data_IF_197121279760
#
_entry.id   IF_197121279760
#
_cell.length_a   1.000
_cell.length_b   1.000
_cell.length_c   1.000
_cell.angle_alpha   90.00
_cell.angle_beta   90.00
_cell.angle_gamma   90.00
#
_symmetry.space_group_name_H-M   'P 1'
#
loop_
_entity.id
_entity.type
_entity.pdbx_description
1 polymer ?
#
# COMPACT_ATOMS: atom_id res chain seq x y z
N UNK A 1 -10.59 -5.13 8.75
CA UNK A 1 -9.87 -6.16 8.52
C UNK A 1 -9.45 -7.00 6.72
N UNK A 2 -8.34 -7.82 6.95
CA UNK A 2 -8.50 -8.47 5.79
C UNK A 2 -8.79 -9.53 6.00
N UNK A 3 -9.59 -10.26 4.75
CA UNK A 3 -10.14 -11.54 4.16
C UNK A 3 -10.23 -12.49 3.30
N UNK A 4 -9.28 -14.01 3.65
CA UNK A 4 -9.64 -14.46 2.25
C UNK A 4 -10.65 -14.97 2.76
N UNK A 5 -11.26 -15.58 1.77
CA UNK A 5 -12.28 -16.82 1.48
C UNK A 5 -12.42 -18.08 0.91
N UNK A 6 -11.64 -18.99 1.01
CA UNK A 6 -11.55 -20.35 0.30
C UNK A 6 -10.79 -20.13 -1.22
N UNK A 7 -9.75 -18.84 -0.99
CA UNK A 7 -9.09 -18.34 -2.25
C UNK A 7 -8.46 -19.31 -2.86
N UNK A 8 -8.70 -19.55 -4.40
CA UNK A 8 -7.18 -20.34 -4.77
C UNK A 8 -7.04 -19.49 -5.85
N UNK A 9 -5.81 -19.79 -5.98
CA UNK A 9 -4.70 -18.49 -6.99
C UNK A 9 -3.91 -19.61 -7.87
N UNK A 10 -3.78 -19.66 -8.84
CA UNK A 10 -2.29 -19.86 -9.75
C UNK A 10 -1.31 -18.97 -10.15
N UNK A 11 -0.45 -19.25 -11.05
CA UNK A 11 0.76 -18.32 -11.63
C UNK A 11 1.42 -19.11 -12.62
N UNK A 12 1.06 -19.11 -13.89
CA UNK A 12 1.37 -19.62 -14.95
C UNK A 12 0.78 -20.55 -15.15
N UNK A 13 0.00 -21.21 -14.87
CA UNK A 13 -1.01 -22.18 -14.73
C UNK A 13 -0.38 -23.48 -13.62
N UNK A 14 0.55 -23.12 -12.41
CA UNK A 14 0.92 -23.36 -11.25
C UNK A 14 -0.01 -23.23 -10.56
N UNK A 15 -0.82 -24.23 -9.69
CA UNK A 15 -1.56 -23.66 -8.33
C UNK A 15 -0.34 -23.10 -7.78
N UNK A 16 -0.45 -22.05 -6.81
CA UNK A 16 0.05 -21.80 -5.75
C UNK A 16 -0.32 -21.61 -4.43
N UNK A 17 -1.93 -21.44 -4.54
CA UNK A 17 -2.83 -21.38 -2.91
C UNK A 17 -4.13 -22.24 -3.58
N UNK A 18 -4.04 -22.79 -2.22
CA UNK A 18 -5.79 -23.76 -2.35
C UNK A 18 -6.71 -23.54 -1.35
N UNK A 19 -7.71 -23.27 -1.58
CA UNK A 19 -8.81 -23.16 -0.78
C UNK A 19 -8.76 -22.19 0.49
N UNK A 20 -7.69 -21.70 0.76
CA UNK A 20 -7.11 -20.88 1.65
C UNK A 20 -8.00 -19.77 1.99
N UNK A 21 -8.29 -20.03 3.39
CA UNK A 21 -8.93 -18.97 4.45
C UNK A 21 -8.44 -18.45 5.65
N UNK A 22 -8.09 -17.03 5.66
CA UNK A 22 -7.39 -16.53 6.64
C UNK A 22 -7.79 -15.18 7.18
N UNK A 23 -7.97 -14.66 8.35
CA UNK A 23 -8.53 -13.38 8.26
C UNK A 23 -6.82 -12.54 9.74
N UNK A 24 -6.90 -11.69 8.52
CA UNK A 24 -5.96 -10.17 9.19
C UNK A 24 -6.50 -9.26 9.76
N UNK A 25 -6.55 -9.14 11.49
CA UNK A 25 -6.96 -8.22 11.74
C UNK A 25 -5.78 -6.38 11.78
N UNK A 26 -6.36 -5.81 11.84
CA UNK A 26 -5.65 -4.60 12.54
C UNK A 26 -5.07 -4.21 13.40
N UNK A 27 -3.36 -3.85 13.18
CA UNK A 27 -2.24 -3.80 14.78
C UNK A 27 -1.66 -4.95 14.48
N UNK A 28 -2.10 -6.39 13.67
CA UNK A 28 -1.41 -7.19 13.81
C UNK A 28 -0.11 -7.08 12.48
N UNK A 29 0.74 -8.02 12.95
CA UNK A 29 2.40 -8.30 12.13
C UNK A 29 2.22 -9.50 12.46
N UNK A 30 2.55 -9.86 10.92
CA UNK A 30 2.32 -11.42 10.30
C UNK A 30 3.58 -11.73 9.41
N UNK A 31 3.89 -12.37 9.96
CA UNK A 31 5.26 -13.33 9.00
C UNK A 31 4.76 -14.43 8.47
N UNK A 32 5.09 -14.01 6.74
CA UNK A 32 4.16 -15.42 5.86
C UNK A 32 6.27 -15.77 5.40
N UNK A 33 5.92 -17.52 5.61
CA UNK A 33 6.96 -18.14 5.80
C UNK A 33 6.87 -19.39 4.77
N UNK A 34 7.82 -19.59 4.13
CA UNK A 34 7.37 -20.79 3.26
C UNK A 34 8.75 -20.96 1.94
N UNK A 35 8.83 -21.90 1.43
CA UNK A 35 10.29 -22.09 0.38
C UNK A 35 10.19 -20.76 -0.75
N UNK A 36 11.27 -20.89 -1.51
CA UNK A 36 11.35 -20.15 -2.61
C UNK A 36 9.98 -21.00 -3.60
N UNK A 37 9.57 -19.85 -4.38
CA UNK A 37 8.79 -20.37 -5.21
C UNK A 37 7.45 -21.17 -4.39
N UNK A 38 6.91 -21.20 -3.82
CA UNK A 38 6.11 -21.77 -3.24
C UNK A 38 4.30 -20.72 -2.81
N UNK A 39 4.99 -19.08 -3.91
CA UNK A 39 3.92 -18.29 -3.69
C UNK A 39 3.80 -17.16 -2.74
N UNK A 40 4.73 -17.10 -2.26
CA UNK A 40 4.62 -15.71 -1.14
C UNK A 40 4.41 -14.23 -1.86
N UNK A 41 5.26 -13.99 -2.61
CA UNK A 41 5.09 -13.09 -3.82
C UNK A 41 4.03 -12.85 -4.28
N UNK A 42 3.13 -13.64 -4.31
CA UNK A 42 2.21 -13.93 -5.54
C UNK A 42 0.84 -13.34 -4.18
N UNK A 43 1.02 -14.04 -3.30
CA UNK A 43 -0.02 -14.10 -2.37
C UNK A 43 -0.06 -12.00 -1.77
N UNK A 44 1.24 -11.46 -1.67
CA UNK A 44 1.68 -10.04 -1.70
C UNK A 44 0.93 -9.19 -3.37
N UNK A 45 1.01 -9.62 -4.30
CA UNK A 45 0.40 -9.54 -5.73
C UNK A 45 -1.18 -9.38 -5.59
N UNK A 46 -1.45 -10.80 -5.22
CA UNK A 46 -2.89 -11.06 -4.81
C UNK A 46 -3.88 -9.10 -3.98
N UNK A 47 -3.52 -9.38 -2.58
CA UNK A 47 -3.62 -8.68 -1.98
C UNK A 47 -3.42 -7.03 -2.36
N UNK A 48 -1.99 -6.53 -3.01
CA UNK A 48 -2.22 -5.65 -3.90
C UNK A 48 -3.31 -5.43 -4.91
N UNK A 49 -4.43 -6.08 -5.39
CA UNK A 49 -4.84 -6.27 -6.75
C UNK A 49 -4.58 -6.56 -7.83
N UNK A 50 -2.69 -6.73 -8.37
CA UNK A 50 -1.93 -7.11 -8.96
C UNK A 50 -2.48 -8.74 -10.06
N UNK A 51 -2.65 -9.61 -9.12
CA UNK A 51 -3.61 -10.93 -9.10
C UNK A 51 -4.53 -10.77 -9.03
N UNK A 52 -5.80 -11.63 -9.94
CA UNK A 52 -6.71 -12.13 -9.43
C UNK A 52 -7.18 -13.68 -8.90
N UNK A 53 -7.59 -13.50 -7.93
CA UNK A 53 -8.26 -15.40 -7.59
C UNK A 53 -8.82 -15.69 -8.55
N UNK A 54 -8.59 -17.00 -8.92
CA UNK A 54 -9.46 -18.26 -9.52
C UNK A 54 -10.67 -18.47 -9.37
N UNK A 55 -10.89 -18.42 -7.40
CA UNK A 55 -11.71 -18.64 -6.77
C UNK A 55 -11.62 -18.11 -5.84
N UNK A 56 -12.99 -18.02 -4.45
CA UNK A 56 -12.62 -17.90 -3.59
C UNK A 56 -13.12 -15.85 -3.27
N UNK A 57 -12.91 -15.29 -2.22
CA UNK A 57 -13.42 -13.93 -1.79
C UNK A 57 -12.01 -13.47 -1.16
N UNK A 58 -11.35 -12.36 -1.86
CA UNK A 58 -10.80 -11.12 -0.95
C UNK A 58 -11.29 -9.65 -0.93
N UNK A 59 -11.21 -9.76 0.68
CA UNK A 59 -11.92 -8.80 1.21
C UNK A 59 -10.27 -7.80 1.57
N UNK A 60 -10.60 -6.83 1.28
CA UNK A 60 -9.51 -5.35 1.91
C UNK A 60 -10.37 -4.57 1.97
N UNK A 61 -10.51 -3.46 3.35
CA UNK A 61 -11.65 -2.31 3.41
C UNK A 61 -10.71 -1.36 2.08
N UNK A 62 -12.10 -0.54 1.87
CA UNK A 62 -11.87 0.09 1.19
C UNK A 62 -11.05 1.20 1.63
N UNK A 63 -10.89 1.83 2.48
CA UNK A 63 -10.14 2.71 3.37
C UNK A 63 -8.84 2.59 3.22
N UNK A 64 -8.51 1.14 3.47
CA UNK A 64 -7.09 1.24 3.60
C UNK A 64 -6.27 1.01 2.37
N UNK A 65 -5.10 1.77 3.04
CA UNK A 65 -4.01 2.11 1.67
C UNK A 65 -2.67 0.78 2.05
N UNK A 66 -2.38 0.08 0.83
CA UNK A 66 -1.53 -0.39 0.88
C UNK A 66 0.15 -0.35 0.67
N UNK A 67 0.80 -0.41 1.56
CA UNK A 67 2.10 0.28 1.16
C UNK A 67 3.11 -0.70 1.29
N UNK A 68 4.04 -1.44 -0.18
CA UNK A 68 5.04 -2.25 -0.27
C UNK A 68 6.02 -1.85 -0.61
N UNK A 69 7.13 -2.71 0.46
CA UNK A 69 8.45 -2.19 0.14
C UNK A 69 9.01 -3.12 -1.08
N UNK A 70 9.57 -3.04 -2.06
CA UNK A 70 10.23 -3.46 -3.44
C UNK A 70 11.52 -4.30 -2.88
N UNK A 71 11.38 -5.48 -3.19
CA UNK A 71 12.39 -6.65 -3.22
C UNK A 71 13.82 -6.18 -3.64
N UNK A 72 13.86 -5.48 -5.10
CA UNK A 72 15.07 -4.70 -5.09
C UNK A 72 15.10 -2.95 -4.94
N UNK A 73 15.75 -2.23 -4.41
CA UNK A 73 15.45 -0.89 -4.54
C UNK A 73 15.99 -0.82 -5.48
N UNK A 74 15.61 -0.03 -6.35
CA UNK A 74 15.87 0.83 -7.66
C UNK A 74 17.15 1.75 -7.17
N UNK A 75 18.25 1.77 -8.26
CA UNK A 75 19.22 2.39 -7.95
C UNK A 75 18.81 4.17 -8.54
N UNK A 76 18.22 4.97 -7.53
CA UNK A 76 17.57 6.28 -7.97
C UNK A 76 18.09 7.59 -7.92
N UNK A 77 18.25 8.16 -8.23
CA UNK A 77 19.26 9.92 -7.51
C UNK A 77 18.46 10.61 -7.04
N UNK A 78 17.11 9.88 -6.47
CA UNK A 78 16.73 10.47 -4.93
C UNK A 78 16.86 10.21 -4.13
N UNK A 79 16.66 11.52 -2.96
CA UNK A 79 16.84 10.81 -1.58
C UNK A 79 16.14 9.91 -1.15
N UNK A 80 17.34 9.24 -0.48
CA UNK A 80 16.26 7.70 0.76
C UNK A 80 15.07 8.11 1.14
N UNK A 81 14.86 9.04 1.87
CA UNK A 81 13.98 9.70 2.13
C UNK A 81 12.45 9.91 1.76
N UNK A 82 12.66 10.37 0.41
CA UNK A 82 11.77 10.91 -0.74
C UNK A 82 11.29 9.75 -1.43
N UNK A 83 12.17 8.88 -1.78
CA UNK A 83 11.72 7.54 -2.05
C UNK A 83 10.97 6.93 -0.84
N UNK A 84 11.36 6.86 0.28
CA UNK A 84 10.52 6.17 1.94
C UNK A 84 9.08 6.83 1.29
N UNK A 85 9.15 8.39 1.59
CA UNK A 85 7.70 9.05 1.57
C UNK A 85 6.57 8.83 0.08
N UNK A 86 7.49 8.38 -0.65
CA UNK A 86 6.88 8.46 -2.20
C UNK A 86 5.69 6.93 -1.74
N UNK A 87 6.40 6.02 -1.10
CA UNK A 87 5.07 5.19 -0.66
C UNK A 87 3.57 5.44 -0.08
N UNK A 88 3.36 6.84 0.67
CA UNK A 88 2.76 7.22 1.27
C UNK A 88 2.04 8.15 0.45
N UNK A 89 1.41 7.28 -0.90
CA UNK A 89 0.12 8.18 -2.08
C UNK A 89 -0.64 9.51 -1.66
N UNK A 90 -1.03 9.01 -0.49
CA UNK A 90 -1.74 10.63 0.28
C UNK A 90 -1.15 11.57 0.56
N UNK A 91 -0.53 11.33 1.00
CA UNK A 91 1.21 12.50 1.52
C UNK A 91 1.35 13.26 0.54
N UNK A 92 1.65 12.35 -0.27
CA UNK A 92 2.15 12.69 -1.70
C UNK A 92 1.43 14.10 -2.49
N UNK A 93 0.42 13.26 -2.53
CA UNK A 93 -0.86 13.86 -3.27
C UNK A 93 -1.82 15.41 -2.87
N UNK A 94 -1.31 15.53 -1.04
CA UNK A 94 -1.72 16.88 -0.72
C UNK A 94 -0.40 17.75 -0.74
N UNK A 95 0.90 17.08 -0.99
CA UNK A 95 1.86 18.40 -0.96
C UNK A 95 2.01 18.85 -2.67
N UNK A 96 1.45 18.10 -3.79
CA UNK A 96 1.57 18.16 -5.03
C UNK A 96 -0.15 19.59 -5.25
N UNK A 97 -1.07 19.24 -4.43
CA UNK A 97 -2.40 19.78 -4.44
C UNK A 97 -1.67 21.03 -3.49
N UNK A 98 -1.08 21.56 -2.55
CA UNK A 98 -1.11 22.26 -2.08
C UNK A 98 -0.03 23.27 -2.69
N UNK A 99 1.23 22.70 -3.57
CA UNK A 99 1.60 23.59 -4.11
C UNK A 99 1.02 24.14 -5.51
N UNK A 100 0.25 23.05 -6.11
CA UNK A 100 -1.02 23.72 -7.24
C UNK A 100 -2.06 24.96 -6.41
N UNK A 101 -2.50 25.12 -4.93
CA UNK A 101 -3.09 25.57 -4.81
C UNK A 101 -1.99 27.43 -4.26
N UNK A 102 -1.29 27.15 -3.62
CA UNK A 102 -0.31 28.12 -3.38
C UNK A 102 0.06 28.87 -4.50
N UNK A 103 0.29 28.17 -5.88
CA UNK A 103 0.86 28.86 -7.05
C UNK A 103 -0.03 29.62 -7.83
N UNK A 104 -1.69 29.03 -7.12
CA UNK A 104 -2.99 29.68 -7.70
C UNK A 104 -3.31 31.00 -6.71
N UNK A 105 -2.93 31.40 -5.68
CA UNK A 105 -2.80 31.76 -5.05
C UNK A 105 -4.08 31.48 -3.87
N UNK A 106 -5.09 30.76 -3.67
CA UNK A 106 -6.23 29.96 -3.36
C UNK A 106 -6.03 29.63 -2.43
N UNK A 107 -6.52 31.11 -1.07
CA UNK A 107 -6.55 30.83 0.26
C UNK A 107 -7.47 29.79 0.69
N UNK A 108 -8.79 29.64 0.44
CA UNK A 108 -9.45 28.36 0.94
C UNK A 108 -9.29 27.02 0.67
N UNK A 109 -8.63 26.94 -0.43
CA UNK A 109 -7.67 25.25 -0.70
C UNK A 109 -6.73 25.08 -0.05
N UNK A 110 -5.76 26.68 0.15
CA UNK A 110 -4.36 26.20 1.26
C UNK A 110 -4.94 25.64 2.57
N UNK A 111 -5.98 26.72 2.77
CA UNK A 111 -6.72 26.35 4.29
C UNK A 111 -6.65 24.89 4.48
N UNK A 112 -7.82 24.29 3.47
CA UNK A 112 -8.15 23.28 3.85
C UNK A 112 -7.24 22.01 3.55
N UNK A 113 -5.80 21.93 2.47
CA UNK A 113 -4.99 20.84 2.48
C UNK A 113 -4.11 21.07 3.59
N UNK A 114 -3.44 22.82 4.60
CA UNK A 114 -2.69 22.38 5.39
C UNK A 114 -3.41 21.43 7.00
N UNK A 115 -5.19 22.03 6.78
CA UNK A 115 -5.97 21.05 7.97
C UNK A 115 -5.98 19.92 7.67
N UNK A 116 -5.78 18.72 6.34
CA UNK A 116 -5.38 17.79 6.19
C UNK A 116 -4.47 16.75 6.12
N UNK A 117 -3.44 17.74 5.74
CA UNK A 117 -1.95 17.73 6.00
C UNK A 117 -1.41 17.03 7.12
N UNK A 118 -2.40 18.10 8.50
CA UNK A 118 -1.98 17.73 9.99
C UNK A 118 -2.56 16.53 10.51
N UNK A 119 -4.00 16.30 9.31
CA UNK A 119 -4.75 15.32 9.75
C UNK A 119 -4.00 13.69 9.77
N UNK A 120 -3.54 13.53 8.33
CA UNK A 120 -2.63 12.38 8.00
C UNK A 120 -1.07 12.67 8.66
N UNK A 121 -0.90 13.69 9.64
CA UNK A 121 0.67 13.61 10.18
C UNK A 121 1.64 13.94 8.91
N UNK A 122 1.75 14.87 8.03
CA UNK A 122 2.32 15.18 6.88
C UNK A 122 3.89 15.86 7.31
N UNK A 123 3.25 17.09 8.61
CA UNK A 123 4.07 17.83 8.82
C UNK A 123 5.56 16.78 9.75
N UNK A 124 4.84 15.40 10.97
CA UNK A 124 5.72 14.66 11.23
C UNK A 124 6.45 13.84 10.23
N UNK A 125 5.78 13.46 9.07
CA UNK A 125 6.39 12.35 8.55
C UNK A 125 8.16 12.28 7.95
N UNK A 126 8.44 13.00 7.46
CA UNK A 126 10.20 13.13 7.53
C UNK A 126 10.92 12.81 8.75
N UNK A 127 10.40 12.65 10.30
CA UNK A 127 10.92 12.75 11.21
C UNK A 127 10.49 11.18 11.53
N UNK A 128 9.19 10.68 10.59
CA UNK A 128 9.26 8.87 10.88
C UNK A 128 10.27 8.09 10.16
N UNK A 129 10.53 8.34 9.11
CA UNK A 129 11.04 7.87 8.70
C UNK A 129 12.70 7.44 8.59
#
# INVERSE_FOLDING_TARGET
MIALRQVTFARAGRPLVIDASVQLHAGWKVGVVGANGCGKSSLFALLANELHAESGDVELPASWHIARVAQETPALPDCAIDFVLDGDSELRRIERELAAAEAKGDGEAIGHLHARYGEIGGYSAKARV
#
